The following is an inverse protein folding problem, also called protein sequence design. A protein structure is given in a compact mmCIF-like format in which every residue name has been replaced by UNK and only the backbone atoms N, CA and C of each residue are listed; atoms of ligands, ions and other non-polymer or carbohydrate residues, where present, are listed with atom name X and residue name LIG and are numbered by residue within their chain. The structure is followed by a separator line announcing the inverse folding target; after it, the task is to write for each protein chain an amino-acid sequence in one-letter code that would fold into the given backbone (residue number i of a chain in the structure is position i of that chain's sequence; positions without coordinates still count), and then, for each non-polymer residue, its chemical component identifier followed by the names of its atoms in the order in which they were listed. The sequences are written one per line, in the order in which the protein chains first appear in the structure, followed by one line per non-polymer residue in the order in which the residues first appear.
data_IF_738576921714
#
_entry.id   IF_738576921714
#
_cell.length_a   1.000
_cell.length_b   1.000
_cell.length_c   1.000
_cell.angle_alpha   90.00
_cell.angle_beta   90.00
_cell.angle_gamma   90.00
#
_symmetry.space_group_name_H-M   'P 1'
#
loop_
_entity.id
_entity.type
_entity.pdbx_description
1 polymer ?
#
# COMPACT_ATOMS: atom_id res chain seq x y z
N UNK A 1 5.20 -17.77 -21.65
CA UNK A 1 4.79 -16.28 -21.37
C UNK A 1 4.21 -16.89 -19.96
N UNK A 2 4.41 -16.42 -19.00
CA UNK A 2 4.80 -15.86 -17.70
C UNK A 2 3.10 -15.81 -17.38
N UNK A 3 2.62 -16.53 -16.73
CA UNK A 3 1.40 -16.46 -15.72
C UNK A 3 1.48 -15.63 -14.68
N UNK A 4 1.85 -14.74 -14.50
CA UNK A 4 1.83 -14.19 -13.09
C UNK A 4 0.37 -14.03 -12.56
N UNK A 5 -0.04 -15.11 -11.13
CA UNK A 5 -1.11 -14.52 -10.57
C UNK A 5 -0.91 -13.16 -10.03
N UNK A 6 -1.69 -12.36 -10.27
CA UNK A 6 -2.26 -10.96 -9.51
C UNK A 6 -3.34 -11.18 -8.39
N UNK A 7 -2.98 -10.89 -7.24
CA UNK A 7 -3.52 -10.83 -6.21
C UNK A 7 -3.99 -8.82 -5.67
N UNK A 8 -5.61 -8.43 -5.88
CA UNK A 8 -5.68 -7.31 -5.45
C UNK A 8 -6.80 -7.04 -4.60
N UNK A 9 -6.31 -6.70 -3.34
CA UNK A 9 -7.01 -5.87 -2.02
C UNK A 9 -7.48 -4.62 -1.50
N UNK A 10 -8.99 -4.24 -1.80
CA UNK A 10 -8.94 -3.15 -1.57
C UNK A 10 -9.05 -2.75 0.19
N UNK A 11 -8.53 -1.88 0.52
CA UNK A 11 -8.77 -1.75 1.61
C UNK A 11 -8.07 -0.35 2.55
N UNK A 12 -9.10 -0.18 3.41
CA UNK A 12 -9.61 1.31 4.11
C UNK A 12 -8.14 1.78 4.97
N UNK A 13 -7.69 2.60 4.06
CA UNK A 13 -6.49 3.54 5.28
C UNK A 13 -7.32 4.66 5.70
N UNK A 14 -5.93 5.79 6.77
CA UNK A 14 -6.43 7.26 7.37
C UNK A 14 -5.46 7.67 6.70
N UNK A 15 -5.14 9.19 6.91
CA UNK A 15 -4.37 10.12 6.48
C UNK A 15 -3.79 10.83 8.34
N UNK A 16 -3.17 10.37 8.91
CA UNK A 16 -2.95 10.54 10.12
C UNK A 16 -1.82 11.95 9.95
N UNK A 17 -2.69 13.35 10.10
CA UNK A 17 -2.28 14.56 9.89
C UNK A 17 -2.08 15.25 11.54
N UNK A 18 -1.53 15.98 11.55
CA UNK A 18 -1.56 16.83 13.24
C UNK A 18 -3.16 17.79 13.20
N UNK A 19 -3.87 17.78 11.97
CA UNK A 19 -5.09 18.31 11.74
C UNK A 19 -6.21 17.25 12.63
N UNK A 20 -7.23 17.89 13.17
CA UNK A 20 -8.21 17.22 13.94
C UNK A 20 -8.82 15.60 13.76
N UNK A 21 -8.83 15.64 12.44
CA UNK A 21 -9.47 14.80 11.75
C UNK A 21 -8.42 13.92 10.62
N UNK A 22 -8.58 11.95 10.78
CA UNK A 22 -7.53 11.53 9.48
C UNK A 22 -9.32 11.57 9.24
N UNK A 23 -8.75 11.69 7.22
CA UNK A 23 -9.92 11.18 6.42
C UNK A 23 -9.33 10.22 5.73
N UNK A 24 -10.42 8.82 5.74
CA UNK A 24 -10.69 7.60 5.57
C UNK A 24 -10.30 7.87 3.87
N UNK A 25 -9.01 6.86 3.11
CA UNK A 25 -8.54 6.89 2.38
C UNK A 25 -9.22 5.24 1.77
N UNK A 26 -9.62 5.26 0.01
CA UNK A 26 -9.76 3.96 -0.40
C UNK A 26 -8.45 3.53 -0.77
N UNK A 27 -7.56 2.37 -0.57
CA UNK A 27 -6.21 2.46 -0.98
C UNK A 27 -6.03 0.72 -1.59
N UNK A 28 -5.33 0.38 -2.54
CA UNK A 28 -5.32 -0.81 -3.10
C UNK A 28 -4.05 -1.61 -2.96
N UNK A 29 -4.13 -2.29 -2.28
CA UNK A 29 -3.04 -3.35 -2.22
C UNK A 29 -2.76 -4.23 -3.27
N UNK A 30 -1.66 -4.50 -4.07
CA UNK A 30 -1.61 -5.14 -5.33
C UNK A 30 -0.20 -6.37 -5.04
N UNK A 31 -0.94 -7.28 -4.93
CA UNK A 31 0.95 -8.29 -5.20
C UNK A 31 0.39 -9.22 -6.26
N UNK A 32 1.82 -9.34 -6.67
CA UNK A 32 2.12 -10.34 -8.28
C UNK A 32 2.88 -10.96 -7.90
N UNK A 33 2.96 -11.92 -8.77
CA UNK A 33 3.84 -13.71 -8.03
C UNK A 33 4.97 -13.73 -9.31
N UNK A 34 4.98 -12.46 -10.41
CA UNK A 34 6.55 -11.86 -11.26
C UNK A 34 6.97 -11.02 -9.97
N UNK A 35 6.71 -10.42 -8.92
CA UNK A 35 7.63 -9.92 -8.21
C UNK A 35 7.06 -10.12 -6.90
N UNK A 36 7.67 -11.51 -6.11
CA UNK A 36 7.03 -11.65 -4.83
C UNK A 36 7.85 -11.38 -3.75
N UNK A 37 8.39 -10.29 -3.83
CA UNK A 37 9.05 -9.43 -2.90
C UNK A 37 8.45 -8.39 -2.63
N UNK A 38 7.59 -7.87 -3.71
CA UNK A 38 6.44 -6.48 -3.60
C UNK A 38 5.61 -6.53 -3.08
N UNK A 39 5.07 -5.43 -2.56
CA UNK A 39 3.63 -5.53 -2.21
C UNK A 39 3.21 -3.52 -2.54
N UNK A 40 2.57 -3.23 -3.54
CA UNK A 40 2.06 -2.38 -3.93
C UNK A 40 1.04 -1.73 -3.35
N UNK A 41 0.95 -0.72 -2.96
CA UNK A 41 0.19 0.40 -2.37
C UNK A 41 -0.57 1.74 -3.25
N UNK A 42 -1.72 1.58 -4.01
CA UNK A 42 -1.81 2.59 -4.62
C UNK A 42 -3.00 3.03 -4.06
N UNK A 43 -2.63 4.71 -4.10
CA UNK A 43 -4.05 6.21 -3.65
C UNK A 43 -4.48 6.43 -4.80
N UNK A 44 -5.56 6.66 -5.08
CA UNK A 44 -6.40 7.54 -6.34
C UNK A 44 -5.94 9.04 -6.02
N UNK A 45 -5.95 9.87 -7.25
CA UNK A 45 -5.56 10.90 -7.06
C UNK A 45 -6.19 11.61 -5.70
N UNK A 46 -7.36 11.74 -5.98
CA UNK A 46 -8.15 12.34 -4.73
C UNK A 46 -7.66 12.18 -3.38
N UNK A 47 -6.90 11.27 -3.32
CA UNK A 47 -6.28 11.05 -1.79
C UNK A 47 -4.90 11.58 -1.63
N UNK A 48 -4.59 11.79 -3.12
CA UNK A 48 -2.74 12.37 -3.05
C UNK A 48 -2.80 14.45 -2.62
N UNK A 49 -2.02 14.86 -2.41
CA UNK A 49 -1.55 16.15 -2.59
C UNK A 49 -1.12 16.48 -4.00
N UNK A 50 -0.58 15.61 -5.07
CA UNK A 50 -0.29 16.25 -6.46
C UNK A 50 -1.61 16.40 -7.10
N UNK A 51 -2.66 15.52 -6.71
CA UNK A 51 -3.94 15.14 -7.54
C UNK A 51 -3.61 14.50 -8.46
N UNK A 52 -2.97 13.06 -8.58
CA UNK A 52 -2.72 11.84 -9.66
C UNK A 52 -2.47 10.81 -8.78
N UNK A 53 -2.49 10.08 -9.29
CA UNK A 53 -2.52 8.35 -8.85
C UNK A 53 -1.07 8.34 -8.24
N UNK A 54 -1.07 7.55 -7.21
CA UNK A 54 0.24 7.12 -6.42
C UNK A 54 0.08 6.19 -5.85
N UNK A 55 1.47 5.18 -6.66
CA UNK A 55 1.84 3.76 -5.86
C UNK A 55 3.08 3.94 -4.97
N UNK A 56 2.99 3.30 -3.70
CA UNK A 56 4.08 3.21 -3.27
C UNK A 56 4.65 1.30 -3.28
N UNK A 57 5.82 1.03 -2.64
CA UNK A 57 6.37 -0.18 -3.12
C UNK A 57 6.49 -0.76 -1.87
N UNK A 58 6.44 -2.13 -1.28
CA UNK A 58 6.60 -2.29 0.36
C UNK A 58 7.69 -3.65 -0.10
N UNK A 59 8.47 -3.35 0.78
CA UNK A 59 8.50 -5.07 0.74
C UNK A 59 8.01 -6.11 1.80
N UNK A 60 7.22 -7.31 0.96
CA UNK A 60 6.02 -8.30 1.57
C UNK A 60 6.55 -8.70 3.17
N UNK A 61 7.38 -8.95 3.24
CA UNK A 61 8.35 -9.14 4.77
C UNK A 61 8.21 -7.93 5.34
N UNK A 62 8.84 -6.50 5.00
CA UNK A 62 8.38 -5.61 5.79
C UNK A 62 7.08 -5.12 6.41
N UNK A 63 5.94 -5.58 5.42
CA UNK A 63 4.31 -5.39 5.99
C UNK A 63 3.93 -6.21 6.51
N UNK A 64 4.84 -7.51 6.74
CA UNK A 64 3.69 -8.67 7.50
C UNK A 64 4.23 -8.89 9.01
N UNK A 65 6.15 -8.04 8.98
CA UNK A 65 6.30 -7.98 10.37
C UNK A 65 6.23 -6.82 11.24
N UNK A 66 5.88 -5.74 10.22
CA UNK A 66 4.87 -4.59 11.01
C UNK A 66 3.52 -4.99 11.77
N UNK A 67 2.53 -5.95 10.99
CA UNK A 67 1.14 -6.00 11.99
C UNK A 67 1.63 -6.53 13.22
N UNK A 68 3.09 -7.25 13.43
CA UNK A 68 3.33 -7.90 15.09
C UNK A 68 3.97 -6.79 15.69
N UNK A 69 4.79 -6.27 14.74
CA UNK A 69 6.23 -5.01 15.83
C UNK A 69 6.51 -4.04 14.93
N UNK A 70 7.26 -2.81 15.75
CA UNK A 70 7.80 -2.27 14.74
C UNK A 70 8.48 -2.71 14.12
N UNK A 71 8.53 -2.46 12.66
CA UNK A 71 9.52 -2.82 11.72
C UNK A 71 9.88 -2.07 10.92
N UNK A 72 11.13 -1.71 10.18
CA UNK A 72 11.86 -0.91 9.43
C UNK A 72 12.33 -1.42 8.36
N UNK A 73 12.65 -1.31 6.66
CA UNK A 73 13.73 -1.57 5.73
C UNK A 73 14.72 -1.24 6.35
N UNK A 74 15.70 -2.36 6.65
CA UNK A 74 17.01 -2.52 6.11
C UNK A 74 17.75 -1.99 5.57
#
# INVERSE_FOLDING_TARGET
MSTATVIEQPVDARIVASAPRAEPVRALLRYETGDPYAVRMAFPADATLEGTDLAWAFARELLTAGLDRPALAS
#
